data_IF_752955725937
#
_entry.id   IF_752955725937
#
_cell.length_a   1.000
_cell.length_b   1.000
_cell.length_c   1.000
_cell.angle_alpha   90.00
_cell.angle_beta   90.00
_cell.angle_gamma   90.00
#
_symmetry.space_group_name_H-M   'P 1'
#
loop_
_entity.id
_entity.type
_entity.pdbx_description
1 polymer ?
#
# COMPACT_ATOMS: atom_id res chain seq x y z
N UNK A 1 -3.15 -15.36 -20.93
CA UNK A 1 -4.12 -15.06 -20.82
C UNK A 1 -3.72 -13.48 -20.37
N UNK A 2 -4.64 -12.60 -21.68
CA UNK A 2 -3.94 -11.01 -21.34
C UNK A 2 -5.04 -10.45 -20.23
N UNK A 3 -4.42 -10.40 -18.61
CA UNK A 3 -4.83 -9.93 -17.72
C UNK A 3 -4.93 -7.94 -18.16
N UNK A 4 -6.52 -7.00 -18.49
CA UNK A 4 -6.24 -5.87 -19.10
C UNK A 4 -6.24 -4.96 -17.99
N UNK A 5 -6.34 -5.30 -16.84
CA UNK A 5 -5.74 -4.45 -15.30
C UNK A 5 -4.05 -4.43 -15.34
N UNK A 6 -3.10 -5.48 -15.90
CA UNK A 6 -1.80 -5.27 -15.38
C UNK A 6 -1.09 -3.74 -15.94
N UNK A 7 -1.66 -3.40 -17.80
CA UNK A 7 -1.52 -2.22 -17.58
C UNK A 7 -1.70 -0.95 -17.04
N UNK A 8 -2.08 -0.81 -16.42
CA UNK A 8 -2.93 0.08 -15.40
C UNK A 8 -2.39 0.12 -13.99
N UNK A 9 -2.11 -1.42 -13.64
CA UNK A 9 -1.14 -1.61 -12.51
C UNK A 9 0.37 -0.72 -12.58
N UNK A 10 0.54 -1.43 -13.85
CA UNK A 10 2.08 -1.17 -14.28
C UNK A 10 2.31 0.52 -14.21
N UNK A 11 1.00 1.41 -14.71
CA UNK A 11 1.01 3.01 -14.88
C UNK A 11 1.00 3.71 -13.35
N UNK A 12 0.23 2.61 -12.72
CA UNK A 12 0.37 3.21 -10.89
C UNK A 12 1.36 3.07 -10.26
N UNK A 13 2.09 1.60 -10.22
CA UNK A 13 3.55 1.57 -9.85
C UNK A 13 4.21 2.68 -10.36
N UNK A 14 4.44 2.97 -11.58
CA UNK A 14 5.17 4.05 -12.21
C UNK A 14 4.90 5.68 -11.64
N UNK A 15 3.75 6.21 -11.64
CA UNK A 15 3.55 7.54 -10.79
C UNK A 15 3.71 7.55 -9.56
N UNK A 16 3.40 6.26 -8.67
CA UNK A 16 3.52 6.47 -7.38
C UNK A 16 5.34 6.78 -6.87
N UNK A 17 5.87 5.51 -7.72
CA UNK A 17 7.76 5.79 -7.51
C UNK A 17 8.04 6.65 -8.54
N UNK A 18 7.60 7.14 -8.79
CA UNK A 18 8.38 8.60 -10.32
C UNK A 18 8.33 9.93 -9.37
N UNK A 19 7.74 10.41 -8.62
CA UNK A 19 7.32 11.19 -7.37
C UNK A 19 7.23 10.53 -5.92
N UNK A 20 8.22 10.03 -5.65
CA UNK A 20 7.91 9.52 -3.81
C UNK A 20 7.74 10.83 -2.74
N UNK A 21 6.60 10.76 -2.19
CA UNK A 21 6.42 11.34 -1.61
C UNK A 21 6.64 11.44 -0.14
N UNK A 22 6.90 12.29 0.53
CA UNK A 22 7.20 12.50 2.04
C UNK A 22 6.13 12.00 2.57
N UNK A 23 6.61 11.45 3.75
CA UNK A 23 5.32 11.08 4.91
C UNK A 23 4.24 12.07 4.88
N UNK A 24 4.61 13.24 5.03
CA UNK A 24 3.69 14.29 5.69
C UNK A 24 2.69 14.35 4.28
N UNK A 25 3.14 14.12 3.26
CA UNK A 25 2.44 14.55 2.01
C UNK A 25 1.15 13.00 2.18
N UNK A 26 1.65 12.35 1.76
CA UNK A 26 1.14 11.38 2.34
C UNK A 26 0.03 11.20 3.27
N UNK A 27 0.39 11.47 4.12
CA UNK A 27 -0.43 11.60 5.44
C UNK A 27 -1.68 12.43 5.36
N UNK A 28 -1.28 13.48 4.47
CA UNK A 28 -1.95 15.21 4.19
C UNK A 28 -3.57 14.62 3.16
N UNK A 29 -2.74 13.68 1.90
CA UNK A 29 -3.84 13.01 0.68
C UNK A 29 -4.52 11.50 1.54
N UNK A 30 -3.88 10.63 2.00
CA UNK A 30 -4.64 8.98 2.74
C UNK A 30 -4.77 9.31 3.88
N UNK A 31 -4.49 10.10 4.89
CA UNK A 31 -4.43 9.71 6.06
C UNK A 31 -3.69 9.18 6.86
N UNK A 32 -3.67 8.40 7.45
CA UNK A 32 -2.51 7.28 8.14
C UNK A 32 -1.37 6.84 6.95
N UNK A 33 -0.39 7.14 7.51
CA UNK A 33 0.44 6.37 6.70
C UNK A 33 1.43 5.49 7.82
N UNK A 34 1.79 4.40 7.20
CA UNK A 34 2.64 3.06 8.00
C UNK A 34 4.41 3.31 7.45
N UNK A 35 5.36 3.30 8.21
CA UNK A 35 6.02 2.74 8.36
C UNK A 35 6.43 0.99 7.77
N UNK A 36 6.88 0.50 6.83
CA UNK A 36 7.14 -0.92 7.54
C UNK A 36 7.16 -1.44 8.81
N UNK A 37 7.94 -0.66 9.75
CA UNK A 37 7.72 -1.25 11.28
C UNK A 37 6.44 -1.37 11.81
N UNK A 38 5.91 -0.02 11.51
CA UNK A 38 4.43 -0.07 12.05
C UNK A 38 3.41 -1.19 11.16
N UNK A 39 3.44 -1.25 10.03
CA UNK A 39 2.66 -2.24 8.99
C UNK A 39 2.88 -3.70 9.77
N UNK A 40 4.50 -4.21 10.14
CA UNK A 40 4.66 -5.64 10.79
C UNK A 40 3.66 -5.67 12.71
N UNK A 41 3.87 -4.36 12.47
CA UNK A 41 2.88 -4.54 14.15
C UNK A 41 1.77 -4.60 14.21
N UNK A 42 0.84 -4.07 12.93
CA UNK A 42 -0.72 -3.39 12.52
C UNK A 42 -1.16 -4.49 12.18
N UNK A 43 -0.31 -5.36 10.96
CA UNK A 43 -0.74 -5.87 10.29
C UNK A 43 -0.20 -7.97 9.54
N UNK A 44 -0.74 -8.29 9.24
CA UNK A 44 -0.43 -9.98 8.74
C UNK A 44 -0.20 -9.46 7.31
N UNK A 45 1.08 -9.52 6.67
CA UNK A 45 0.83 -9.21 4.50
C UNK A 45 0.46 -11.14 4.55
N UNK A 46 -0.58 -11.02 3.63
CA UNK A 46 -0.58 -12.23 3.28
C UNK A 46 -0.63 -12.30 1.66
N UNK A 47 -0.81 -11.35 0.85
CA UNK A 47 -0.22 -11.61 -0.93
C UNK A 47 0.44 -10.14 -1.17
N UNK A 48 0.94 -9.69 -1.99
CA UNK A 48 2.04 -8.89 -2.95
C UNK A 48 2.21 -8.82 -4.35
N UNK A 49 1.71 -7.37 -4.36
CA UNK A 49 1.50 -7.15 -6.20
C UNK A 49 1.42 -5.96 -6.01
N UNK A 50 2.78 -5.17 -6.18
CA UNK A 50 2.80 -3.74 -6.08
C UNK A 50 1.68 -2.98 -7.31
N UNK A 51 1.31 -1.91 -6.84
CA UNK A 51 1.20 -0.79 -5.48
C UNK A 51 0.50 -1.99 -4.61
N UNK A 52 -0.04 -2.77 -4.30
CA UNK A 52 -0.35 -3.06 -3.10
C UNK A 52 0.01 -4.65 -2.35
N UNK A 53 -0.44 -4.51 -1.20
CA UNK A 53 -0.23 -5.63 -0.30
C UNK A 53 -1.75 -5.94 0.21
N UNK A 54 -1.97 -7.32 0.19
CA UNK A 54 -2.92 -8.01 1.16
C UNK A 54 -2.51 -8.10 1.83
N UNK A 55 -3.39 -7.27 3.43
CA UNK A 55 -3.62 -7.26 4.49
C UNK A 55 -4.41 -8.19 5.42
N UNK A 56 -3.87 -8.71 6.44
CA UNK A 56 -5.11 -9.18 7.79
C UNK A 56 -4.49 -7.80 8.87
N UNK A 57 -5.51 -7.12 9.48
CA UNK A 57 -5.56 -6.26 10.54
C UNK A 57 -5.72 -7.22 12.18
N UNK A 58 -4.86 -7.20 12.97
CA UNK A 58 -4.28 -7.76 13.94
C UNK A 58 -4.89 -7.04 15.08
N UNK A 59 -6.00 -6.03 14.86
CA UNK A 59 -6.68 -5.95 16.31
C UNK A 59 -7.92 -6.57 16.35
N UNK A 60 -8.30 -6.83 14.99
CA UNK A 60 -9.96 -7.24 14.80
C UNK A 60 -10.15 -7.96 13.76
N UNK A 61 -9.00 -8.96 12.96
CA UNK A 61 -8.68 -9.73 12.17
C UNK A 61 -9.59 -9.53 10.75
N UNK A 62 -9.40 -8.21 10.55
CA UNK A 62 -10.29 -7.90 9.01
C UNK A 62 -9.10 -7.84 8.27
N UNK A 63 -9.50 -8.52 7.02
CA UNK A 63 -8.75 -8.43 5.65
C UNK A 63 -8.61 -7.09 4.65
N UNK A 64 -7.78 -6.69 4.38
CA UNK A 64 -7.90 -5.49 3.58
C UNK A 64 -6.39 -5.34 2.61
N UNK A 65 -6.51 -3.98 1.40
CA UNK A 65 -5.23 -3.98 1.09
C UNK A 65 -4.58 -2.63 1.37
N UNK A 66 -3.40 -2.54 1.64
CA UNK A 66 -2.88 -1.40 1.48
C UNK A 66 -2.06 -0.97 0.07
N UNK A 67 -1.99 0.26 0.02
CA UNK A 67 -0.99 0.86 -0.93
C UNK A 67 0.59 1.03 -0.24
N UNK A 68 1.67 0.94 -1.03
CA UNK A 68 2.92 1.42 -0.54
C UNK A 68 3.92 2.29 -2.07
N UNK A 69 4.10 3.30 -1.64
CA UNK A 69 5.50 3.25 -2.21
C UNK A 69 6.84 3.22 -2.06
N UNK A 70 8.04 2.46 -2.87
CA UNK A 70 8.98 2.06 -2.69
C UNK A 70 10.24 2.33 -2.07
N UNK A 71 10.49 3.70 -2.48
CA UNK A 71 11.70 4.03 -1.99
C UNK A 71 10.85 5.89 -2.01
N UNK A 72 10.92 6.95 -0.67
CA UNK A 72 11.27 5.80 0.70
C UNK A 72 9.84 5.10 1.07
N UNK A 73 10.31 3.95 1.48
CA UNK A 73 9.08 2.81 1.54
C UNK A 73 7.87 3.20 2.86
N UNK A 74 6.62 3.76 2.24
CA UNK A 74 5.52 3.97 3.08
C UNK A 74 4.73 3.06 3.00
N UNK A 75 3.34 2.55 3.44
CA UNK A 75 2.10 2.19 3.21
C UNK A 75 1.13 3.07 3.63
N UNK A 76 -0.05 2.99 2.90
CA UNK A 76 -0.99 3.91 3.18
C UNK A 76 -2.24 3.50 2.48
N UNK A 77 -3.52 4.03 2.66
CA UNK A 77 -4.67 3.69 2.45
C UNK A 77 -5.21 2.26 2.24
N UNK A 78 -5.58 2.00 3.82
CA UNK A 78 -6.37 0.43 4.08
C UNK A 78 -7.87 0.68 3.55
N UNK A 79 -7.94 -0.40 2.84
CA UNK A 79 -9.18 -0.77 2.37
C UNK A 79 -9.53 -2.02 2.58
N UNK A 80 -11.09 -1.91 3.21
CA UNK A 80 -11.45 -3.82 4.00
C UNK A 80 -11.95 -4.24 2.54
N UNK A 81 -11.74 -5.46 2.59
CA UNK A 81 -12.09 -6.11 1.55
C UNK A 81 -13.59 -7.14 1.66
#
# INVERSE_FOLDING_TARGET
MNDPTESIRRDMVYDINSYPSERELLEKEHGKVYSTSEVCKLFEITGFMTPFVVVRRLSDDVKGTLMFQDMPRYYFNFKEV
#
